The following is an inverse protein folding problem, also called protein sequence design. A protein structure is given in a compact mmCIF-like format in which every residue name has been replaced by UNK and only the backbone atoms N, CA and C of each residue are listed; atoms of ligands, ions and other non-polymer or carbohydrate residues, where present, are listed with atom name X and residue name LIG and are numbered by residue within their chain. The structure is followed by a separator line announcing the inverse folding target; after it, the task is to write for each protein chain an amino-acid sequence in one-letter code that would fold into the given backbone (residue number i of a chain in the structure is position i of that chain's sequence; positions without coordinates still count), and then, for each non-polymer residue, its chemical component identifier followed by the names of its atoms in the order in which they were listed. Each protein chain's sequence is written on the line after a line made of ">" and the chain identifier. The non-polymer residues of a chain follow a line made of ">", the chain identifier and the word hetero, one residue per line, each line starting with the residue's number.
data_IF_423130689199
#
_entry.id   IF_423130689199
#
_cell.length_a   1.000
_cell.length_b   1.000
_cell.length_c   1.000
_cell.angle_alpha   90.00
_cell.angle_beta   90.00
_cell.angle_gamma   90.00
#
_symmetry.space_group_name_H-M   'P 1'
#
loop_
_entity.id
_entity.type
_entity.pdbx_description
1 polymer ?
#
# COMPACT_ATOMS: atom_id res chain seq x y z
N UNK A 1 -26.10 -18.34 6.03
CA UNK A 1 -25.50 -17.64 6.36
C UNK A 1 -24.21 -17.71 5.59
N UNK A 2 -23.95 -18.47 4.32
CA UNK A 2 -22.74 -18.90 3.68
C UNK A 2 -22.73 -18.17 2.34
N UNK A 3 -23.68 -17.63 1.91
CA UNK A 3 -24.03 -17.77 0.17
C UNK A 3 -23.47 -15.89 0.24
N UNK A 4 -24.29 -15.09 0.81
CA UNK A 4 -23.80 -13.39 0.76
C UNK A 4 -22.38 -12.91 0.62
N UNK A 5 -21.25 -13.84 2.24
CA UNK A 5 -20.28 -13.93 1.99
C UNK A 5 -19.24 -14.27 0.75
N UNK A 6 -19.63 -14.86 0.16
CA UNK A 6 -18.90 -15.78 -1.04
C UNK A 6 -19.19 -14.75 -1.92
N UNK A 7 -20.61 -14.48 -1.90
CA UNK A 7 -20.66 -13.49 -3.10
C UNK A 7 -19.44 -12.27 -3.02
N UNK A 8 -19.74 -11.57 -1.75
CA UNK A 8 -18.98 -10.06 -2.09
C UNK A 8 -17.23 -10.73 -1.65
N UNK A 9 -16.62 -11.59 -1.70
CA UNK A 9 -15.35 -12.35 -1.72
C UNK A 9 -15.06 -12.58 -3.26
N UNK A 10 -16.28 -12.91 -3.92
CA UNK A 10 -15.73 -13.26 -5.44
C UNK A 10 -15.68 -11.79 -6.63
N UNK A 11 -16.34 -10.42 -5.87
CA UNK A 11 -16.71 -9.75 -6.39
C UNK A 11 -15.58 -8.69 -6.40
N UNK A 12 -15.33 -8.89 -4.88
CA UNK A 12 -13.60 -8.40 -4.72
C UNK A 12 -12.91 -8.72 -5.26
N UNK A 13 -12.74 -10.11 -5.59
CA UNK A 13 -11.56 -10.68 -6.36
C UNK A 13 -11.71 -10.25 -8.23
N UNK A 14 -12.27 -10.35 -8.43
CA UNK A 14 -12.81 -9.63 -9.86
C UNK A 14 -12.81 -8.07 -9.77
N UNK A 15 -13.17 -7.44 -9.27
CA UNK A 15 -12.35 -5.74 -9.22
C UNK A 15 -11.08 -5.81 -8.72
N UNK A 16 -10.26 -6.88 -8.31
CA UNK A 16 -8.86 -6.47 -8.11
C UNK A 16 -8.36 -6.83 -9.57
N UNK A 17 -8.65 -8.21 -10.00
CA UNK A 17 -8.02 -8.49 -11.56
C UNK A 17 -8.38 -7.75 -12.29
N UNK A 18 -9.41 -6.71 -12.67
CA UNK A 18 -9.98 -5.83 -13.76
C UNK A 18 -8.91 -5.03 -13.62
N UNK A 19 -8.17 -4.47 -12.30
CA UNK A 19 -7.30 -3.37 -12.24
C UNK A 19 -5.84 -3.76 -12.73
N UNK A 20 -5.65 -5.12 -12.18
CA UNK A 20 -4.21 -5.37 -12.77
C UNK A 20 -4.63 -5.59 -13.99
N UNK A 21 -5.59 -6.35 -14.90
CA UNK A 21 -5.36 -6.27 -16.12
C UNK A 21 -5.12 -4.70 -16.74
N UNK A 22 -6.20 -3.73 -16.66
CA UNK A 22 -5.97 -2.74 -16.65
C UNK A 22 -4.68 -2.35 -16.76
N UNK A 23 -4.07 -2.30 -16.06
CA UNK A 23 -2.52 -1.47 -15.88
C UNK A 23 -1.17 -2.60 -16.10
N UNK A 24 -1.66 -3.59 -16.90
CA UNK A 24 -0.74 -4.84 -17.80
C UNK A 24 -0.11 -5.30 -16.62
N UNK A 25 -0.53 -5.70 -15.23
CA UNK A 25 0.03 -6.29 -14.26
C UNK A 25 -0.46 -7.65 -14.45
N UNK A 26 0.79 -8.77 -14.23
CA UNK A 26 0.52 -10.29 -14.40
C UNK A 26 -0.38 -10.14 -13.04
N UNK A 27 -1.64 -11.40 -13.24
CA UNK A 27 -2.41 -11.65 -12.47
C UNK A 27 -1.45 -13.11 -10.99
N UNK A 28 -0.23 -13.15 -11.84
CA UNK A 28 0.54 -13.80 -10.50
C UNK A 28 1.16 -13.58 -9.78
N UNK A 29 1.36 -11.77 -10.15
CA UNK A 29 2.53 -10.79 -9.15
C UNK A 29 2.07 -10.67 -8.28
N UNK A 30 2.86 -9.82 -7.36
CA UNK A 30 2.19 -9.15 -6.31
C UNK A 30 2.76 -8.17 -6.74
N UNK A 31 1.67 -7.42 -5.95
CA UNK A 31 1.90 -5.86 -5.81
C UNK A 31 1.92 -5.14 -4.47
N UNK A 32 2.68 -4.40 -4.77
CA UNK A 32 2.89 -3.32 -3.57
C UNK A 32 2.26 -1.90 -3.58
N UNK A 33 1.43 -1.51 -3.32
CA UNK A 33 0.42 -0.23 -3.15
C UNK A 33 0.75 1.03 -2.01
N UNK A 34 0.82 1.51 -3.16
CA UNK A 34 0.90 3.22 -1.83
C UNK A 34 -0.04 4.56 -2.69
N UNK A 35 -1.11 5.04 -1.82
CA UNK A 35 -1.93 6.11 -2.09
C UNK A 35 -2.04 7.37 -1.68
N UNK A 36 -2.00 8.33 -2.51
CA UNK A 36 -1.57 9.64 -2.26
C UNK A 36 -1.29 10.72 -3.12
N UNK A 37 -0.63 12.13 -2.80
CA UNK A 37 0.09 12.81 -3.71
C UNK A 37 1.12 12.52 -4.11
N UNK A 38 1.62 12.28 -5.20
CA UNK A 38 3.15 12.27 -5.54
C UNK A 38 4.22 13.93 -5.22
N UNK A 39 4.63 13.81 -4.09
CA UNK A 39 5.07 14.62 -3.78
C UNK A 39 6.01 14.49 -2.05
N UNK A 40 7.20 15.01 -2.19
CA UNK A 40 8.63 15.22 -1.27
C UNK A 40 8.00 14.56 0.27
N UNK A 41 6.68 14.88 0.36
CA UNK A 41 6.15 14.04 1.88
C UNK A 41 5.82 13.01 1.94
N UNK A 42 4.99 12.34 1.06
CA UNK A 42 4.98 10.93 0.57
C UNK A 42 5.85 10.15 0.25
N UNK A 43 7.09 10.87 -0.11
CA UNK A 43 8.05 9.55 -0.31
C UNK A 43 8.30 8.48 -0.63
N UNK A 44 7.42 8.37 -1.79
CA UNK A 44 7.36 7.13 -2.85
C UNK A 44 8.46 6.59 -3.44
N UNK A 45 9.49 7.58 -3.65
CA UNK A 45 11.45 7.26 -3.79
C UNK A 45 11.73 6.05 -3.09
N UNK A 46 11.35 6.02 -1.80
CA UNK A 46 11.92 4.89 -0.89
C UNK A 46 11.33 3.47 -1.53
N UNK A 47 10.18 3.93 -1.62
CA UNK A 47 9.85 2.13 -2.33
C UNK A 47 9.86 1.96 -3.48
N UNK A 48 10.32 3.27 -4.59
CA UNK A 48 10.94 2.77 -5.81
C UNK A 48 12.31 2.01 -5.70
N UNK A 49 13.38 2.50 -4.81
CA UNK A 49 14.55 1.74 -4.35
C UNK A 49 14.55 0.87 -3.35
N UNK A 50 13.22 0.53 -3.19
CA UNK A 50 13.21 -1.01 -2.27
C UNK A 50 12.85 -1.98 -3.53
N UNK A 51 11.63 -1.46 -3.91
CA UNK A 51 11.18 -2.56 -5.19
C UNK A 51 12.82 -2.77 -6.11
N UNK A 52 13.74 -2.28 -6.00
CA UNK A 52 14.99 -2.57 -7.35
C UNK A 52 15.67 -3.59 -6.36
N UNK A 53 15.61 -3.33 -4.78
CA UNK A 53 16.48 -4.51 -4.26
C UNK A 53 15.79 -5.93 -3.89
N UNK A 54 14.08 -5.83 -4.26
CA UNK A 54 13.64 -6.91 -4.04
C UNK A 54 14.61 -8.18 -4.85
N UNK A 55 14.53 -9.34 -4.39
CA UNK A 55 14.59 -10.64 -4.89
C UNK A 55 13.65 -11.30 -6.39
N UNK A 56 12.33 -11.23 -5.57
CA UNK A 56 11.77 -11.27 -7.11
C UNK A 56 11.18 -10.16 -7.47
N UNK A 57 11.41 -10.36 -8.92
CA UNK A 57 10.92 -9.64 -9.64
C UNK A 57 9.69 -9.81 -10.17
N UNK A 58 9.07 -10.65 -9.92
CA UNK A 58 7.46 -10.60 -10.39
C UNK A 58 6.82 -9.63 -9.12
N UNK A 59 7.36 -8.79 -9.21
CA UNK A 59 7.05 -7.97 -7.83
C UNK A 59 6.39 -6.20 -8.95
N UNK A 60 5.46 -5.37 -8.16
CA UNK A 60 5.03 -4.71 -9.21
C UNK A 60 4.94 -3.24 -7.99
N UNK A 61 5.18 -2.25 -7.76
CA UNK A 61 4.75 -0.69 -7.17
C UNK A 61 3.88 -0.18 -7.64
N UNK A 62 3.01 -0.24 -7.36
CA UNK A 62 1.55 0.99 -7.76
C UNK A 62 1.81 1.77 -7.09
N UNK A 63 1.33 3.26 -7.23
CA UNK A 63 1.58 4.37 -6.88
C UNK A 63 0.02 5.06 -7.43
N UNK A 64 -1.04 5.05 -6.30
CA UNK A 64 -2.23 5.69 -6.83
C UNK A 64 -2.20 7.67 -6.28
N UNK A 65 -2.20 8.38 -7.41
CA UNK A 65 -2.09 9.62 -7.05
C UNK A 65 -1.58 10.45 -8.17
N UNK A 66 -1.48 11.65 -7.87
CA UNK A 66 -0.83 12.54 -9.10
C UNK A 66 0.03 13.31 -8.23
N UNK A 67 1.22 14.04 -8.69
CA UNK A 67 1.98 15.91 -7.92
C UNK A 67 3.14 15.68 -8.64
N UNK A 68 3.83 16.79 -8.18
CA UNK A 68 4.47 17.19 -8.80
C UNK A 68 6.15 16.39 -9.13
N UNK A 69 6.12 14.94 -8.13
CA UNK A 69 7.38 14.10 -8.32
C UNK A 69 7.02 13.20 -9.83
N UNK A 70 6.07 13.28 -10.35
CA UNK A 70 5.57 11.75 -10.94
C UNK A 70 6.64 11.68 -12.65
N UNK A 71 7.26 12.67 -12.49
CA UNK A 71 8.20 12.57 -13.89
C UNK A 71 9.36 12.05 -13.36
N UNK A 72 10.07 12.39 -12.16
CA UNK A 72 11.24 12.53 -11.53
C UNK A 72 11.13 10.96 -11.25
N UNK A 73 9.70 10.71 -10.09
CA UNK A 73 10.15 9.15 -10.04
C UNK A 73 9.78 8.41 -11.40
N UNK A 74 9.29 8.46 -12.28
CA UNK A 74 9.99 7.77 -13.24
C UNK A 74 11.27 7.55 -13.99
N UNK A 75 11.94 8.28 -13.77
CA UNK A 75 13.10 9.07 -14.25
C UNK A 75 14.14 7.72 -13.43
N UNK A 76 13.70 7.94 -12.21
CA UNK A 76 14.34 7.13 -10.94
C UNK A 76 14.07 5.68 -10.97
N UNK A 77 12.67 5.21 -11.41
CA UNK A 77 12.52 3.90 -11.64
C UNK A 77 13.25 3.10 -12.78
N UNK A 78 13.78 4.07 -13.91
CA UNK A 78 14.15 3.87 -15.12
C UNK A 78 15.60 3.41 -14.58
N UNK A 79 16.64 4.55 -14.20
CA UNK A 79 17.76 4.59 -13.52
C UNK A 79 18.17 3.37 -12.82
N UNK A 80 17.00 2.72 -11.83
CA UNK A 80 17.16 1.99 -10.88
C UNK A 80 16.93 0.49 -11.67
N UNK A 81 16.30 0.43 -13.26
CA UNK A 81 16.32 -0.82 -13.96
C UNK A 81 15.12 -1.33 -13.36
N UNK A 82 13.73 -0.71 -12.81
CA UNK A 82 12.30 -1.34 -12.31
C UNK A 82 11.54 -0.57 -13.07
N UNK A 83 11.59 0.48 -14.26
CA UNK A 83 11.19 1.20 -14.59
C UNK A 83 9.62 0.74 -15.27
N UNK A 84 9.39 -0.64 -15.42
CA UNK A 84 8.56 -1.45 -15.78
C UNK A 84 7.50 -2.24 -14.89
N UNK A 85 8.77 -2.07 -13.44
CA UNK A 85 7.33 -2.77 -12.67
C UNK A 85 7.14 -1.54 -11.81
N UNK A 86 6.93 -0.19 -12.03
CA UNK A 86 6.78 1.10 -11.18
C UNK A 86 5.83 1.33 -11.90
N UNK A 87 4.55 1.76 -11.68
CA UNK A 87 3.05 2.05 -11.90
C UNK A 87 2.52 3.35 -11.26
N UNK A 88 2.64 4.19 -12.21
CA UNK A 88 2.09 5.78 -11.92
C UNK A 88 0.58 6.09 -12.14
N UNK A 89 -0.13 5.91 -11.73
CA UNK A 89 -2.06 5.51 -12.57
C UNK A 89 -2.45 7.30 -12.46
N UNK A 90 -1.77 8.47 -11.72
CA UNK A 90 -2.53 9.58 -11.60
C UNK A 90 -3.43 9.62 -10.51
N UNK A 91 -4.76 10.47 -10.84
CA UNK A 91 -5.59 10.66 -9.95
C UNK A 91 -6.53 9.31 -10.01
N UNK A 92 -7.04 8.80 -8.95
CA UNK A 92 -8.19 7.76 -9.39
C UNK A 92 -9.44 7.83 -8.75
N UNK A 93 -10.49 8.04 -8.77
CA UNK A 93 -12.18 7.75 -8.10
C UNK A 93 -12.32 6.50 -7.55
N UNK A 94 -11.90 5.16 -8.48
CA UNK A 94 -11.94 3.93 -7.94
C UNK A 94 -10.56 3.29 -6.51
N UNK A 95 -10.44 4.01 -6.14
CA UNK A 95 -9.48 3.62 -5.15
C UNK A 95 -9.60 2.35 -4.26
N UNK A 96 -10.81 2.43 -3.76
CA UNK A 96 -10.72 1.02 -3.14
C UNK A 96 -10.96 -0.52 -4.11
N UNK A 97 -10.71 -0.26 -5.28
CA UNK A 97 -10.62 -1.30 -6.20
C UNK A 97 -9.21 -1.85 -6.25
N UNK A 98 -8.00 -0.81 -5.96
CA UNK A 98 -6.85 -1.03 -5.80
C UNK A 98 -6.27 -0.95 -4.78
N UNK A 99 -6.96 -1.41 -3.45
CA UNK A 99 -6.53 -1.86 -2.63
C UNK A 99 -6.91 -3.19 -2.51
N UNK A 100 -8.63 -3.40 -3.32
CA UNK A 100 -8.49 -4.95 -3.67
C UNK A 100 -7.46 -6.16 -4.28
N UNK A 101 -6.75 -5.01 -5.37
CA UNK A 101 -5.63 -5.74 -6.24
C UNK A 101 -4.39 -6.10 -5.38
N UNK A 102 -4.06 -5.16 -4.19
CA UNK A 102 -2.75 -5.35 -3.76
C UNK A 102 -2.70 -6.34 -2.58
N UNK A 103 -1.62 -6.45 -2.55
CA UNK A 103 -0.76 -7.63 -1.91
C UNK A 103 -0.54 -6.90 -0.37
N UNK A 104 0.35 -5.54 -0.36
CA UNK A 104 0.98 -4.73 0.68
C UNK A 104 0.86 -3.56 0.16
N UNK A 105 0.05 -3.00 1.96
CA UNK A 105 0.24 -1.55 1.29
C UNK A 105 1.60 -0.71 2.08
N UNK A 106 1.92 0.15 1.12
CA UNK A 106 2.89 0.74 1.69
C UNK A 106 2.83 2.29 1.45
N UNK A 107 3.32 2.70 3.14
CA UNK A 107 3.28 4.15 3.43
C UNK A 107 4.41 4.77 4.17
N UNK A 108 5.37 5.29 3.07
CA UNK A 108 6.60 5.64 3.60
C UNK A 108 6.58 7.28 3.63
N UNK A 109 5.79 7.98 3.91
CA UNK A 109 5.34 9.61 4.17
C UNK A 109 6.48 9.73 5.55
N UNK A 110 7.38 11.29 5.32
CA UNK A 110 8.24 11.56 6.55
C UNK A 110 7.11 12.21 7.33
N UNK A 111 5.36 12.51 7.13
CA UNK A 111 5.05 12.65 8.41
C UNK A 111 3.56 13.21 7.70
N UNK A 112 2.72 12.35 9.02
CA UNK A 112 1.21 12.73 8.29
C UNK A 112 0.21 13.00 9.69
N UNK A 113 -0.44 13.61 9.52
CA UNK A 113 -1.35 13.77 11.58
C UNK A 113 -2.54 12.51 11.39
N UNK A 114 -2.91 12.40 10.29
CA UNK A 114 -4.12 11.26 10.00
C UNK A 114 -3.84 10.39 9.00
N UNK A 115 -3.02 9.42 9.26
CA UNK A 115 -2.99 8.99 7.61
C UNK A 115 -4.11 7.81 6.93
N UNK A 116 -5.41 8.25 6.68
CA UNK A 116 -6.56 7.51 5.94
C UNK A 116 -6.29 6.78 5.06
N UNK A 117 -5.48 6.95 3.99
CA UNK A 117 -4.85 5.71 3.10
C UNK A 117 -4.26 4.58 4.08
N UNK A 118 -3.87 4.88 5.05
CA UNK A 118 -3.56 3.32 6.05
C UNK A 118 -4.23 2.99 6.63
N UNK A 119 -5.80 3.32 7.38
CA UNK A 119 -6.92 3.38 7.65
C UNK A 119 -7.82 2.21 6.54
N UNK A 120 -7.77 3.49 5.54
CA UNK A 120 -8.61 2.26 4.23
C UNK A 120 -7.85 1.25 3.93
N UNK A 121 -6.35 0.83 3.83
CA UNK A 121 -5.55 -0.05 3.64
C UNK A 121 -5.91 -1.45 4.71
N UNK A 122 -6.19 -0.86 6.02
CA UNK A 122 -6.57 -1.66 6.82
C UNK A 122 -7.73 -2.56 6.88
N UNK A 123 -8.64 -1.30 6.67
CA UNK A 123 -9.86 -1.90 6.69
C UNK A 123 -9.94 -2.97 5.42
N UNK A 124 -9.05 -2.61 4.47
CA UNK A 124 -9.18 -3.42 3.15
C UNK A 124 -8.65 -5.08 3.40
N UNK A 125 -8.06 -5.31 4.46
CA UNK A 125 -7.46 -6.56 5.12
C UNK A 125 -6.26 -6.51 4.47
N UNK A 126 -5.19 -5.58 4.16
CA UNK A 126 -3.81 -5.50 3.43
C UNK A 126 -3.36 -5.41 4.98
N UNK A 127 -1.96 -5.85 4.83
CA UNK A 127 -0.31 -5.80 5.35
C UNK A 127 -0.05 -4.33 4.94
N UNK A 128 0.72 -3.72 6.04
CA UNK A 128 0.42 -2.75 5.93
C UNK A 128 2.34 -2.47 6.27
N UNK A 129 3.19 -1.92 5.51
CA UNK A 129 4.74 -1.64 5.95
C UNK A 129 4.29 -0.47 5.58
N UNK A 130 4.92 0.54 6.97
CA UNK A 130 4.74 2.04 7.41
C UNK A 130 6.07 2.67 7.77
N UNK A 131 6.16 3.56 7.65
CA UNK A 131 6.93 4.92 8.09
C UNK A 131 7.07 5.18 9.44
N UNK A 132 7.75 5.05 10.77
CA UNK A 132 7.74 5.63 12.40
C UNK A 132 7.52 6.83 12.07
N UNK A 133 6.52 7.18 12.13
CA UNK A 133 5.96 8.71 12.18
C UNK A 133 4.48 8.73 13.36
N UNK A 134 4.28 9.66 13.92
CA UNK A 134 3.20 9.54 14.54
C UNK A 134 1.80 9.31 14.70
N UNK A 135 1.32 9.45 13.16
CA UNK A 135 0.38 8.73 13.17
C UNK A 135 0.32 7.31 12.25
N UNK A 136 1.42 7.04 11.69
CA UNK A 136 1.18 5.56 12.21
C UNK A 136 1.25 5.08 13.01
N UNK A 137 2.62 5.82 13.61
CA UNK A 137 2.89 4.58 15.08
C UNK A 137 1.47 4.70 15.89
N UNK A 138 0.25 5.18 15.79
CA UNK A 138 -0.87 5.59 16.64
C UNK A 138 -1.61 4.11 15.75
N UNK A 139 -1.60 3.78 14.84
CA UNK A 139 -2.67 2.45 14.03
C UNK A 139 -1.74 1.41 13.76
N UNK A 140 -0.42 1.23 13.48
CA UNK A 140 0.17 0.15 13.11
C UNK A 140 1.01 -0.67 14.57
N UNK A 141 0.27 -1.48 15.29
CA UNK A 141 0.55 -1.90 16.53
C UNK A 141 1.88 -2.52 16.62
N UNK A 142 2.33 -3.75 15.22
CA UNK A 142 3.28 -4.72 15.14
C UNK A 142 4.07 -4.45 13.93
N UNK A 143 5.62 -4.27 14.08
CA UNK A 143 6.23 -5.07 13.25
C UNK A 143 6.50 -4.35 12.08
N UNK A 144 5.94 -3.83 11.41
CA UNK A 144 6.15 -2.94 9.92
C UNK A 144 6.44 -1.41 10.35
N UNK A 145 6.94 -0.87 11.21
CA UNK A 145 7.39 0.35 11.05
C UNK A 145 9.14 0.59 10.81
N UNK A 146 9.14 1.28 9.85
CA UNK A 146 10.41 2.07 9.63
C UNK A 146 10.99 3.19 9.41
N UNK A 147 12.32 3.73 9.62
CA UNK A 147 12.82 4.74 9.26
C UNK A 147 12.38 5.50 7.54
N UNK A 148 12.18 6.62 7.10
CA UNK A 148 11.42 7.07 6.47
C UNK A 148 13.10 6.74 5.34
N UNK A 149 14.02 6.74 5.66
CA UNK A 149 15.44 6.33 4.49
C UNK A 149 15.50 5.13 4.90
N UNK A 150 15.04 4.02 5.63
CA UNK A 150 15.51 2.46 5.74
C UNK A 150 14.81 2.17 4.84
N UNK A 151 15.22 1.69 3.11
CA UNK A 151 15.33 1.27 2.04
C UNK A 151 15.18 -0.19 2.14
N UNK A 152 16.27 -1.04 3.23
CA UNK A 152 16.64 -2.32 3.07
C UNK A 152 16.07 -3.08 4.45
N UNK A 153 15.13 -2.26 5.30
CA UNK A 153 14.14 -2.55 6.20
C UNK A 153 12.81 -2.67 5.63
N UNK A 154 12.48 -1.36 4.60
CA UNK A 154 11.25 -1.61 3.85
C UNK A 154 11.62 -2.56 2.61
N UNK A 155 12.25 -3.40 2.19
CA UNK A 155 12.46 -4.11 1.06
C UNK A 155 12.42 -5.58 1.60
N UNK A 156 12.84 -5.88 2.98
CA UNK A 156 13.08 -7.13 3.59
C UNK A 156 11.33 -7.28 4.08
N UNK A 157 10.50 -6.24 4.81
CA UNK A 157 9.15 -6.31 5.31
C UNK A 157 8.51 -6.60 4.07
N UNK A 158 8.57 -5.75 3.04
CA UNK A 158 7.41 -6.53 1.79
C UNK A 158 7.94 -8.01 1.37
N UNK A 159 9.33 -8.05 1.30
CA UNK A 159 9.65 -9.71 0.93
C UNK A 159 8.78 -10.77 2.13
N UNK A 160 9.23 -10.49 3.39
CA UNK A 160 8.70 -11.01 4.39
C UNK A 160 6.87 -11.27 4.34
N UNK A 161 6.25 -9.81 4.09
CA UNK A 161 4.92 -10.26 4.27
C UNK A 161 4.48 -11.04 2.84
N UNK A 162 4.96 -10.97 1.44
CA UNK A 162 4.50 -12.24 0.48
C UNK A 162 4.83 -13.21 0.67
N UNK A 163 5.43 -13.72 1.30
CA UNK A 163 5.88 -15.06 1.71
C UNK A 163 5.13 -15.43 2.69
N UNK A 164 4.38 -14.95 3.84
CA UNK A 164 3.88 -15.35 4.73
C UNK A 164 2.54 -15.74 4.43
N UNK A 165 1.73 -15.56 3.58
CA UNK A 165 0.47 -15.83 3.24
C UNK A 165 -0.44 -15.47 4.20
N UNK A 166 -0.33 -14.47 4.79
CA UNK A 166 -0.93 -14.15 6.31
C UNK A 166 -1.61 -12.59 5.46
N UNK A 167 -3.14 -12.94 5.17
CA UNK A 167 -4.27 -12.30 5.08
C UNK A 167 -3.93 -12.06 6.46
N UNK A 168 -3.85 -11.29 7.03
CA UNK A 168 -4.37 -10.48 8.18
C UNK A 168 -5.37 -11.64 8.72
N UNK A 169 -5.75 -11.94 9.53
CA UNK A 169 -7.08 -12.55 10.28
C UNK A 169 -7.33 -10.93 10.42
N UNK A 170 -8.13 -11.02 9.48
CA UNK A 170 -9.50 -9.59 10.03
C UNK A 170 -9.78 -10.01 11.60
N UNK A 171 -8.70 -9.16 12.11
CA UNK A 171 -8.50 -9.18 13.62
C UNK A 171 -9.72 -7.79 13.12
N UNK A 172 -11.51 -8.16 12.74
CA UNK A 172 -12.25 -6.88 12.53
C UNK A 172 -11.75 -5.77 12.96
N UNK A 173 -10.68 -4.86 11.86
CA UNK A 173 -10.72 -3.34 12.35
C UNK A 173 -12.01 -3.05 12.35
N UNK A 174 -12.64 -3.21 13.60
CA UNK A 174 -13.73 -2.09 13.53
C UNK A 174 -13.98 -1.18 13.10
N UNK A 175 -14.38 -0.66 11.90
CA UNK A 175 -14.10 0.58 11.51
C UNK A 175 -14.59 1.82 12.88
N UNK A 176 -15.46 1.20 12.96
CA UNK A 176 -15.88 2.08 14.23
C UNK A 176 -15.22 2.21 15.65
N UNK A 177 -14.71 1.30 15.60
CA UNK A 177 -13.68 1.54 16.86
C UNK A 177 -12.19 2.49 16.64
N UNK A 178 -12.07 1.73 15.68
CA UNK A 178 -10.95 2.84 14.83
C UNK A 178 -11.57 4.21 14.77
N UNK A 179 -12.00 4.82 14.46
CA UNK A 179 -12.94 6.18 14.24
C UNK A 179 -13.48 6.64 15.60
N UNK A 180 -13.61 5.47 16.20
CA UNK A 180 -13.99 5.82 17.99
C UNK A 180 -12.63 6.35 19.01
N UNK A 181 -11.93 5.27 18.43
CA UNK A 181 -10.79 5.86 19.15
C UNK A 181 -9.81 7.11 18.56
N UNK A 182 -10.25 7.51 16.99
CA UNK A 182 -9.78 8.70 16.73
C UNK A 182 -10.43 10.13 17.16
N UNK A 183 -11.78 10.04 17.22
CA UNK A 183 -12.62 11.01 18.09
C UNK A 183 -11.93 11.70 19.16
N UNK A 184 -11.45 10.06 19.98
CA UNK A 184 -10.82 10.05 21.20
C UNK A 184 -9.68 10.62 21.06
N UNK A 185 -8.86 10.36 20.19
CA UNK A 185 -7.24 10.75 20.23
C UNK A 185 -7.66 12.42 19.62
N UNK A 186 -8.61 12.74 18.36
CA UNK A 186 -8.13 14.07 17.70
C UNK A 186 -9.32 14.99 18.08
N UNK A 187 -9.92 14.51 18.69
CA UNK A 187 -11.08 15.35 19.73
C UNK A 187 -12.29 15.95 18.74
N UNK A 188 -12.61 15.36 17.99
CA UNK A 188 -13.57 15.20 16.59
C UNK A 188 -14.71 14.25 16.40
#
# INVERSE_FOLDING_TARGET
>A
MGGVRNHLVLQGVYKGQRIRKELGIPLDAKVVLSVGEVNKNKNHKVGIEALAKLRDKNTYYVICGRGPLMEAHKELAQSLGVGDRVVLTGYRTDVADFYKMADVFLFPSFREGLPVAVMEAMASGLPVVATRIRGSSDLVQQGDLFEPTDVDGIAKAIETLQQSNAKYETAVFDIHKVMESMKTIYGV
#
